data_IF_210469206987
#
_entry.id   IF_210469206987
#
_cell.length_a   1.000
_cell.length_b   1.000
_cell.length_c   1.000
_cell.angle_alpha   90.00
_cell.angle_beta   90.00
_cell.angle_gamma   90.00
#
_symmetry.space_group_name_H-M   'P 1'
#
loop_
_entity.id
_entity.type
_entity.pdbx_description
1 polymer ?
#
# COMPACT_ATOMS: atom_id res chain seq x y z
N UNK A 1 16.14 -19.46 -24.54
CA UNK A 1 15.58 -17.99 -24.75
C UNK A 1 14.15 -17.99 -24.30
N UNK A 2 14.48 -16.86 -23.43
CA UNK A 2 13.57 -16.45 -22.19
C UNK A 2 11.92 -15.89 -23.92
N UNK A 3 11.06 -16.38 -23.10
CA UNK A 3 9.77 -16.47 -24.02
C UNK A 3 9.43 -14.55 -23.79
N UNK A 4 8.97 -13.75 -24.77
CA UNK A 4 8.22 -12.63 -24.45
C UNK A 4 7.42 -12.62 -23.45
N UNK A 5 6.46 -13.89 -23.36
CA UNK A 5 5.14 -13.80 -22.56
C UNK A 5 5.57 -13.92 -21.00
N UNK A 6 7.35 -14.85 -21.18
CA UNK A 6 7.65 -15.06 -19.98
C UNK A 6 8.44 -13.61 -18.95
N UNK A 7 8.64 -12.61 -19.87
CA UNK A 7 9.07 -11.50 -19.43
C UNK A 7 8.01 -10.35 -19.16
N UNK A 8 6.67 -10.68 -19.85
CA UNK A 8 5.52 -9.52 -19.70
C UNK A 8 4.92 -10.39 -18.51
N UNK A 9 5.08 -11.38 -18.51
CA UNK A 9 4.46 -12.16 -17.45
C UNK A 9 5.39 -11.77 -15.90
N UNK A 10 6.78 -11.91 -15.92
CA UNK A 10 7.52 -11.08 -14.88
C UNK A 10 7.42 -10.43 -14.64
N UNK A 11 7.21 -9.02 -15.46
CA UNK A 11 6.86 -8.00 -15.61
C UNK A 11 5.80 -7.42 -14.55
N UNK A 12 4.10 -8.47 -15.32
CA UNK A 12 3.29 -8.07 -14.34
C UNK A 12 3.29 -8.95 -12.63
N UNK A 13 3.63 -10.02 -12.62
CA UNK A 13 4.53 -10.78 -11.28
C UNK A 13 5.16 -9.80 -10.44
N UNK A 14 6.22 -8.70 -11.07
CA UNK A 14 6.92 -7.97 -10.45
C UNK A 14 6.22 -6.50 -10.43
N UNK A 15 5.14 -6.29 -10.82
CA UNK A 15 3.86 -5.46 -10.78
C UNK A 15 2.75 -5.42 -9.52
N UNK A 16 2.96 -7.00 -9.13
CA UNK A 16 2.29 -6.73 -8.19
C UNK A 16 2.66 -6.89 -6.67
N UNK A 17 2.55 -6.43 -5.49
CA UNK A 17 3.14 -6.32 -4.43
C UNK A 17 2.87 -8.31 -4.04
N UNK A 18 3.54 -8.80 -3.63
CA UNK A 18 3.62 -10.13 -2.99
C UNK A 18 3.12 -9.76 -1.36
N UNK A 19 4.23 -8.96 -0.50
CA UNK A 19 4.17 -8.60 0.66
C UNK A 19 4.21 -7.05 0.55
N UNK A 20 3.77 -6.39 1.82
CA UNK A 20 3.73 -5.40 2.46
C UNK A 20 5.33 -4.74 2.27
N UNK A 21 6.26 -5.02 2.98
CA UNK A 21 7.37 -5.14 2.18
C UNK A 21 8.00 -5.06 1.20
N UNK A 22 7.55 -5.60 0.17
CA UNK A 22 7.95 -5.35 -1.25
C UNK A 22 7.08 -4.07 -1.58
N UNK A 23 6.50 -3.36 -0.95
CA UNK A 23 5.67 -2.04 -1.02
C UNK A 23 6.43 -1.32 -0.51
N UNK A 24 7.16 -1.50 0.51
CA UNK A 24 7.68 -0.08 1.75
C UNK A 24 9.43 -0.54 1.17
N UNK A 25 10.09 -1.18 0.47
CA UNK A 25 11.40 -1.38 -0.64
C UNK A 25 10.99 -0.22 -1.44
N UNK A 26 10.20 0.13 -2.21
CA UNK A 26 9.95 0.75 -3.25
C UNK A 26 10.00 2.44 -2.39
N UNK A 27 10.33 2.93 -1.47
CA UNK A 27 9.85 4.08 -0.82
C UNK A 27 10.98 4.45 0.48
N UNK A 28 12.16 4.74 -0.15
CA UNK A 28 13.51 5.79 0.94
C UNK A 28 12.52 6.49 1.37
N UNK A 29 12.82 6.36 2.89
CA UNK A 29 12.53 7.04 3.88
C UNK A 29 13.41 8.50 4.57
N UNK A 30 14.54 8.68 3.10
CA UNK A 30 15.34 9.78 3.38
C UNK A 30 14.23 11.33 3.38
N UNK A 31 12.86 11.14 4.43
CA UNK A 31 12.60 12.17 4.47
C UNK A 31 12.89 13.76 5.36
N UNK A 32 13.69 14.27 5.22
CA UNK A 32 14.46 14.99 5.98
C UNK A 32 13.57 16.15 6.66
N UNK A 33 12.67 16.01 7.08
CA UNK A 33 12.00 17.05 7.89
C UNK A 33 10.91 16.79 9.28
N UNK A 34 11.46 16.77 9.80
CA UNK A 34 11.41 16.32 11.35
C UNK A 34 9.59 16.13 11.56
N UNK A 35 9.52 14.91 13.02
CA UNK A 35 8.05 14.88 13.11
C UNK A 35 7.83 15.88 14.28
N UNK A 36 6.47 15.90 14.08
CA UNK A 36 5.51 17.15 14.67
C UNK A 36 3.66 16.98 14.81
N UNK A 37 3.61 16.05 15.50
CA UNK A 37 1.54 16.46 16.22
C UNK A 37 0.73 15.92 14.94
N UNK A 38 1.11 16.07 13.49
CA UNK A 38 0.03 15.58 12.52
C UNK A 38 0.75 14.20 11.93
N UNK A 39 1.37 13.54 12.91
CA UNK A 39 1.66 11.91 11.98
C UNK A 39 0.35 11.70 11.94
N UNK A 40 -0.51 11.64 12.48
CA UNK A 40 -2.32 11.15 12.72
C UNK A 40 -3.10 11.52 11.54
N UNK A 41 -2.32 12.43 10.91
CA UNK A 41 -3.45 12.95 9.16
C UNK A 41 -2.18 12.61 8.10
N UNK A 42 -1.43 11.58 8.39
CA UNK A 42 -1.04 11.19 6.36
C UNK A 42 0.19 9.40 6.69
N UNK A 43 0.15 9.21 6.24
CA UNK A 43 0.39 7.91 5.77
C UNK A 43 1.74 7.65 5.01
N UNK A 44 2.41 7.11 5.86
CA UNK A 44 3.70 6.70 5.00
C UNK A 44 3.55 5.28 4.69
N UNK A 45 4.42 5.30 3.11
CA UNK A 45 4.34 4.12 2.79
C UNK A 45 5.52 3.43 2.66
N UNK A 46 6.69 4.17 3.34
CA UNK A 46 7.79 3.25 3.91
C UNK A 46 7.77 2.84 5.44
N UNK A 47 8.70 1.99 5.53
CA UNK A 47 9.08 1.18 6.99
C UNK A 47 9.70 2.36 7.85
N UNK A 48 9.33 3.55 9.13
CA UNK A 48 10.84 3.88 9.63
C UNK A 48 10.66 3.16 11.14
N UNK A 49 11.56 2.06 11.69
CA UNK A 49 11.99 1.67 13.14
C UNK A 49 11.01 0.41 12.81
N UNK A 50 10.59 0.34 14.17
CA UNK A 50 9.19 -0.72 14.78
C UNK A 50 8.09 -0.02 14.32
N UNK A 51 7.66 0.73 13.59
CA UNK A 51 5.95 1.42 12.86
C UNK A 51 6.34 1.03 11.50
N UNK A 52 4.84 0.50 11.28
CA UNK A 52 4.86 0.25 9.69
C UNK A 52 3.43 0.14 9.55
N UNK A 53 2.76 1.56 8.85
CA UNK A 53 1.93 2.04 8.68
C UNK A 53 0.74 1.18 7.52
N UNK A 54 1.59 0.71 6.51
CA UNK A 54 0.55 -0.10 5.82
C UNK A 54 0.28 -1.41 6.14
N UNK A 55 1.22 -1.85 6.52
CA UNK A 55 1.00 -3.29 7.61
C UNK A 55 -0.35 -3.00 8.93
N UNK A 56 0.21 -1.83 9.70
CA UNK A 56 -1.44 -0.93 10.25
C UNK A 56 -2.75 -1.29 9.79
N UNK A 57 -2.83 -0.36 8.51
CA UNK A 57 -4.00 -0.50 7.67
C UNK A 57 -4.55 -1.71 7.09
N UNK A 58 -3.47 -2.58 7.06
CA UNK A 58 -3.67 -3.83 6.50
C UNK A 58 -4.46 -4.64 7.24
N UNK A 59 -3.55 -4.66 8.78
CA UNK A 59 -4.87 -5.75 9.72
C UNK A 59 -5.74 -4.88 10.33
N UNK A 60 -5.49 -3.69 10.67
CA UNK A 60 -7.26 -3.25 10.92
C UNK A 60 -8.77 -2.67 10.35
N UNK A 61 -8.46 -2.96 8.62
CA UNK A 61 -8.61 -2.02 7.95
C UNK A 61 -9.30 -3.17 6.79
N UNK A 62 -8.23 -4.06 5.68
CA UNK A 62 -8.10 -5.00 4.73
C UNK A 62 -8.24 -6.10 5.46
N UNK A 63 -7.73 -6.85 6.57
CA UNK A 63 -7.39 -8.19 7.25
C UNK A 63 -9.17 -8.73 7.23
N UNK A 64 -9.51 -7.86 7.59
CA UNK A 64 -11.28 -8.06 7.70
C UNK A 64 -11.95 -8.53 7.13
N UNK A 65 -11.77 -7.59 5.74
CA UNK A 65 -12.16 -7.76 4.47
C UNK A 65 -11.82 -9.35 4.28
N UNK A 66 -10.72 -9.36 4.08
CA UNK A 66 -9.92 -10.84 3.92
C UNK A 66 -10.47 -12.10 3.98
N UNK A 67 -11.12 -11.55 5.64
CA UNK A 67 -11.28 -12.79 6.36
C UNK A 67 -12.65 -13.28 5.59
N UNK A 68 -13.43 -12.49 5.47
CA UNK A 68 -14.92 -12.53 4.68
C UNK A 68 -15.28 -12.45 3.57
N UNK A 69 -13.63 -12.73 2.88
CA UNK A 69 -13.86 -13.44 1.53
C UNK A 69 -14.33 -11.72 0.80
N UNK A 70 -14.55 -10.78 0.80
CA UNK A 70 -15.00 -9.62 0.19
C UNK A 70 -13.74 -9.21 -0.39
N UNK A 71 -12.57 -9.02 -0.79
CA UNK A 71 -11.66 -8.65 -1.06
C UNK A 71 -10.80 -10.23 -1.25
N UNK A 72 -9.60 -10.08 -1.54
CA UNK A 72 -8.84 -11.35 -1.54
C UNK A 72 -7.56 -10.30 -1.33
N UNK A 73 -6.10 -11.09 -0.77
CA UNK A 73 -5.06 -10.81 -0.18
C UNK A 73 -4.50 -9.40 -0.69
N UNK A 74 -4.00 -10.44 -2.23
CA UNK A 74 -3.46 -10.05 -3.16
C UNK A 74 -3.94 -8.50 -3.85
N UNK A 75 -5.78 -8.07 -3.70
CA UNK A 75 -6.20 -6.89 -3.88
C UNK A 75 -6.25 -6.04 -3.42
N UNK A 76 -5.79 -6.54 -1.81
CA UNK A 76 -5.51 -5.47 -0.54
C UNK A 76 -4.23 -5.06 -1.04
N UNK A 77 -3.21 -5.56 -1.14
CA UNK A 77 -1.83 -5.30 -1.17
C UNK A 77 -2.00 -4.84 -2.64
N UNK A 78 -2.33 -5.30 -4.08
CA UNK A 78 -2.31 -4.04 -4.62
C UNK A 78 -3.13 -3.15 -4.65
N UNK A 79 -4.12 -2.66 -4.02
CA UNK A 79 -4.61 -1.61 -3.86
C UNK A 79 -4.00 -0.68 -2.75
N UNK A 80 -3.07 -1.15 -1.92
CA UNK A 80 -2.53 -0.35 -0.92
C UNK A 80 -1.02 0.37 -1.50
N UNK A 81 -0.34 -0.70 -2.70
CA UNK A 81 0.56 -0.15 -3.63
C UNK A 81 -0.16 0.87 -4.63
N UNK A 82 -1.39 0.77 -4.73
CA UNK A 82 -2.02 1.77 -5.88
C UNK A 82 -2.19 3.24 -4.97
N UNK A 83 -2.07 3.28 -4.05
CA UNK A 83 -2.69 4.38 -3.19
C UNK A 83 -1.21 5.13 -2.95
N UNK A 84 0.14 4.30 -2.51
CA UNK A 84 1.15 4.74 -2.18
C UNK A 84 2.17 5.11 -3.61
N UNK A 85 1.85 4.75 -4.86
CA UNK A 85 2.00 5.54 -6.16
C UNK A 85 1.64 6.34 -6.97
N UNK A 86 0.08 6.70 -6.50
CA UNK A 86 -0.82 7.64 -7.18
C UNK A 86 -0.87 8.85 -6.38
N UNK A 87 -0.79 8.66 -4.98
CA UNK A 87 -0.44 9.92 -4.03
C UNK A 87 0.47 10.46 -3.77
N UNK A 88 0.44 11.55 -3.97
CA UNK A 88 2.17 12.74 -3.89
C UNK A 88 2.65 12.66 -2.61
N UNK A 89 3.49 12.30 -2.27
CA UNK A 89 4.40 12.70 -0.84
C UNK A 89 3.74 14.14 -0.37
N UNK A 90 3.42 14.77 0.36
CA UNK A 90 2.98 13.94 2.08
C UNK A 90 1.72 13.47 1.83
N UNK A 91 0.86 11.81 1.99
CA UNK A 91 0.08 11.64 1.08
C UNK A 91 -1.18 11.78 2.62
N UNK A 92 -2.12 12.66 2.33
CA UNK A 92 -3.37 12.78 3.03
C UNK A 92 -3.90 11.01 3.70
N UNK A 93 -4.24 11.18 4.84
CA UNK A 93 -4.67 9.15 5.32
C UNK A 93 -6.14 9.65 4.91
N UNK A 94 -6.88 11.03 4.86
CA UNK A 94 -8.51 11.14 4.06
C UNK A 94 -8.31 10.56 3.07
N UNK A 95 -7.33 10.90 1.83
CA UNK A 95 -7.48 11.05 0.64
C UNK A 95 -6.51 9.75 0.23
N UNK A 96 -6.01 8.83 1.22
CA UNK A 96 -5.71 7.49 0.90
C UNK A 96 -6.61 6.93 1.43
N UNK A 97 -7.48 6.88 2.57
CA UNK A 97 -8.75 5.74 2.38
C UNK A 97 -10.07 6.07 1.33
N UNK A 98 -10.16 7.07 0.84
CA UNK A 98 -10.72 7.39 -0.30
C UNK A 98 -9.78 6.62 -1.45
N UNK A 99 -9.56 6.91 -2.02
CA UNK A 99 -8.56 6.11 -2.78
C UNK A 99 -8.55 4.41 -2.86
N UNK A 100 -8.36 3.67 -1.80
CA UNK A 100 -8.28 2.83 -1.42
C UNK A 100 -9.88 2.23 -1.45
N UNK A 101 -10.74 2.90 -0.77
CA UNK A 101 -11.68 2.50 -1.03
C UNK A 101 -12.60 2.57 -2.55
N UNK A 102 -12.09 3.58 -3.34
CA UNK A 102 -12.21 3.58 -4.65
C UNK A 102 -11.82 2.12 -5.16
N UNK A 103 -10.57 2.02 -5.22
CA UNK A 103 -9.76 0.72 -5.70
C UNK A 103 -10.59 -0.65 -5.57
N UNK A 104 -10.93 -0.69 -4.33
CA UNK A 104 -11.32 -2.25 -3.66
C UNK A 104 -13.06 -2.05 -4.17
N UNK A 105 -13.67 -0.60 -4.44
CA UNK A 105 -14.93 -0.91 -4.76
C UNK A 105 -15.58 -0.96 -3.36
N UNK A 106 -15.38 -0.14 -2.33
CA UNK A 106 -15.50 -0.10 -0.65
C UNK A 106 -15.71 0.63 -0.38
N UNK A 107 -16.44 1.32 1.17
CA UNK A 107 -15.89 2.42 2.22
C UNK A 107 -15.07 1.52 2.94
N UNK A 108 -14.11 2.49 2.85
CA UNK A 108 -13.04 1.91 4.01
C UNK A 108 -12.99 3.14 4.91
N UNK A 109 -12.90 3.33 6.31
CA UNK A 109 -13.37 4.41 7.41
C UNK A 109 -11.98 3.90 8.31
#
# INVERSE_FOLDING_TARGET
MSSRASEILAKLLKANPTSIKDINDQYDYEDTKGGGKQDSALVSCGQCGGYNELQYIYDTKLKPLVNRLKITEEQALVALEACCSELKNPRKRKDFYELLGEKLNLEIK
#
